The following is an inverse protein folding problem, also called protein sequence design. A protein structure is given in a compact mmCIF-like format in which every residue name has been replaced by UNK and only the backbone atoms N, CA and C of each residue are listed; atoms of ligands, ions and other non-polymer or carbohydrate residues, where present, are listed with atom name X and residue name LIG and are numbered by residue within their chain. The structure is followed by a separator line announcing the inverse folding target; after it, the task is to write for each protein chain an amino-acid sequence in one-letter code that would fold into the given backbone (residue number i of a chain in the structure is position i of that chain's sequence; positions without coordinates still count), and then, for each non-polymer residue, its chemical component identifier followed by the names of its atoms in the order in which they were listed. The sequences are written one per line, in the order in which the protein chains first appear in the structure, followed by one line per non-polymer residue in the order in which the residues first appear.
data_IF_417042496556
#
_entry.id   IF_417042496556
#
_cell.length_a   1.000
_cell.length_b   1.000
_cell.length_c   1.000
_cell.angle_alpha   90.00
_cell.angle_beta   90.00
_cell.angle_gamma   90.00
#
_symmetry.space_group_name_H-M   'P 1'
#
loop_
_entity.id
_entity.type
_entity.pdbx_description
1 polymer ?
#
# COMPACT_ATOMS: atom_id res chain seq x y z
N UNK A 1 32.55 -27.85 28.40
CA UNK A 1 32.28 -27.74 27.32
C UNK A 1 30.33 -27.05 27.38
N UNK A 2 30.56 -25.93 26.93
CA UNK A 2 29.26 -25.46 27.01
C UNK A 2 28.26 -25.84 25.79
N UNK A 3 27.22 -26.20 26.12
CA UNK A 3 26.15 -27.14 24.98
C UNK A 3 25.19 -25.56 24.26
N UNK A 4 25.13 -25.59 23.70
CA UNK A 4 24.14 -24.19 22.81
C UNK A 4 22.74 -25.10 23.42
N UNK A 5 22.43 -24.30 24.55
CA UNK A 5 20.70 -23.93 25.13
C UNK A 5 19.97 -23.66 24.14
N UNK A 6 18.98 -24.74 24.15
CA UNK A 6 17.75 -24.40 23.23
C UNK A 6 17.08 -22.23 23.53
N UNK A 7 16.96 -22.32 22.38
CA UNK A 7 16.33 -20.64 22.46
C UNK A 7 15.46 -20.33 23.56
N UNK A 8 14.49 -21.13 23.47
CA UNK A 8 13.56 -20.99 25.13
C UNK A 8 14.61 -21.57 26.39
N UNK A 9 14.77 -22.43 26.36
CA UNK A 9 15.80 -22.57 27.76
C UNK A 9 16.98 -21.79 28.02
N UNK A 10 17.43 -20.64 27.70
CA UNK A 10 18.04 -19.14 27.84
C UNK A 10 17.43 -18.07 28.86
N UNK A 11 15.87 -18.73 28.92
CA UNK A 11 15.22 -17.78 29.67
C UNK A 11 15.47 -18.37 31.12
N UNK A 12 15.25 -19.14 31.01
CA UNK A 12 14.98 -20.06 32.44
C UNK A 12 16.58 -20.53 33.05
N UNK A 13 17.41 -20.79 32.63
CA UNK A 13 18.84 -21.28 33.67
C UNK A 13 19.91 -20.36 32.92
N UNK A 14 20.77 -19.96 33.52
CA UNK A 14 22.01 -19.16 32.89
C UNK A 14 22.91 -20.20 32.42
N UNK A 15 23.17 -20.53 31.12
CA UNK A 15 24.13 -21.68 30.63
C UNK A 15 25.53 -21.12 30.89
N UNK A 16 26.14 -20.15 31.41
CA UNK A 16 27.41 -19.33 31.72
C UNK A 16 27.58 -19.44 33.09
N UNK A 17 27.25 -19.71 33.95
CA UNK A 17 27.29 -19.85 35.25
C UNK A 17 28.37 -21.03 35.49
N UNK A 18 28.88 -21.02 36.79
CA UNK A 18 30.42 -21.63 36.86
C UNK A 18 31.30 -21.97 35.33
N UNK A 19 31.41 -21.02 34.69
CA UNK A 19 32.11 -21.25 33.87
C UNK A 19 33.75 -20.98 34.22
N UNK A 20 34.71 -21.54 33.67
CA UNK A 20 35.72 -21.49 34.51
C UNK A 20 36.82 -20.14 34.05
N UNK A 21 36.37 -19.74 33.03
CA UNK A 21 36.91 -18.79 32.46
C UNK A 21 36.69 -16.94 32.65
N UNK A 22 35.34 -17.19 33.14
CA UNK A 22 33.99 -16.33 33.47
C UNK A 22 33.86 -15.65 34.68
N UNK A 23 34.19 -14.45 35.13
CA UNK A 23 33.71 -14.12 36.59
C UNK A 23 32.23 -14.15 36.55
N UNK A 24 31.66 -14.11 37.73
CA UNK A 24 29.86 -14.05 38.27
C UNK A 24 29.55 -13.57 37.60
N UNK A 25 30.08 -12.13 37.20
CA UNK A 25 29.28 -10.80 36.72
C UNK A 25 28.96 -11.35 35.20
N UNK A 26 30.40 -11.37 34.95
CA UNK A 26 30.73 -11.57 33.14
C UNK A 26 29.37 -12.75 32.64
N UNK A 27 29.41 -13.40 33.64
CA UNK A 27 28.23 -14.77 32.87
C UNK A 27 26.68 -14.13 32.89
N UNK A 28 26.49 -13.41 34.30
CA UNK A 28 25.45 -12.70 34.15
C UNK A 28 25.20 -11.81 33.23
N UNK A 29 25.84 -11.10 32.68
CA UNK A 29 25.98 -9.89 31.46
C UNK A 29 25.92 -10.67 30.48
N UNK A 30 26.49 -11.80 29.79
CA UNK A 30 26.39 -12.54 28.84
C UNK A 30 24.90 -13.12 28.57
N UNK A 31 24.40 -13.78 29.90
CA UNK A 31 23.31 -14.25 29.90
C UNK A 31 22.28 -12.66 29.64
N UNK A 32 21.98 -11.98 30.07
CA UNK A 32 21.31 -10.98 29.88
C UNK A 32 21.30 -10.36 28.36
N UNK A 33 22.79 -10.24 27.58
CA UNK A 33 22.69 -9.80 26.23
C UNK A 33 22.18 -11.43 25.35
N UNK A 34 22.18 -12.61 25.60
CA UNK A 34 22.02 -13.43 25.32
C UNK A 34 20.43 -13.53 24.88
N UNK A 35 19.27 -13.12 25.99
CA UNK A 35 18.27 -13.19 26.58
C UNK A 35 17.76 -11.60 25.65
N UNK A 36 18.54 -10.67 25.58
CA UNK A 36 18.31 -9.30 24.65
C UNK A 36 18.18 -10.06 23.15
N UNK A 37 19.32 -10.59 22.59
CA UNK A 37 19.34 -11.12 21.74
C UNK A 37 18.32 -11.47 20.96
N UNK A 38 18.01 -12.69 21.69
CA UNK A 38 16.69 -13.37 21.28
C UNK A 38 15.11 -12.92 21.35
N UNK A 39 15.44 -11.05 22.36
CA UNK A 39 14.15 -10.55 22.17
C UNK A 39 14.18 -9.75 20.83
N UNK A 40 15.43 -9.49 20.28
CA UNK A 40 15.91 -8.59 19.26
C UNK A 40 14.89 -9.62 17.76
N UNK A 41 15.64 -10.85 17.97
CA UNK A 41 15.32 -11.62 17.04
C UNK A 41 13.88 -11.86 16.48
N UNK A 42 13.00 -11.69 17.71
CA UNK A 42 11.39 -12.27 17.90
C UNK A 42 11.25 -10.81 17.06
N UNK A 43 11.37 -9.60 17.96
CA UNK A 43 10.90 -8.37 17.11
C UNK A 43 11.19 -8.33 15.93
N UNK A 44 12.52 -8.35 15.37
CA UNK A 44 12.48 -8.54 13.63
C UNK A 44 11.48 -9.96 12.88
N UNK A 45 11.26 -10.79 13.51
CA UNK A 45 10.07 -11.63 12.87
C UNK A 45 9.06 -11.09 12.90
N UNK A 46 8.87 -10.50 13.97
CA UNK A 46 6.99 -9.79 14.13
C UNK A 46 7.13 -8.96 13.51
N UNK A 47 7.94 -7.94 13.02
CA UNK A 47 7.94 -6.82 12.11
C UNK A 47 8.07 -7.27 10.58
N UNK A 48 8.90 -8.26 10.47
CA UNK A 48 8.84 -8.84 8.99
C UNK A 48 7.66 -9.17 8.84
N UNK A 49 6.97 -9.76 9.39
CA UNK A 49 5.21 -10.60 9.11
C UNK A 49 4.19 -9.15 9.66
N UNK A 50 4.72 -8.33 10.31
CA UNK A 50 3.87 -7.19 10.16
C UNK A 50 4.15 -6.10 8.68
N UNK A 51 5.29 -6.49 8.24
CA UNK A 51 5.45 -5.36 7.06
C UNK A 51 4.59 -6.24 5.32
N UNK A 52 4.78 -7.43 5.89
CA UNK A 52 4.63 -8.60 5.16
C UNK A 52 2.66 -8.91 4.42
N UNK A 53 2.54 -8.80 5.29
CA UNK A 53 0.84 -9.21 5.72
C UNK A 53 -0.37 -8.08 5.21
N UNK A 54 -0.01 -6.44 5.98
CA UNK A 54 -0.95 -5.21 5.74
C UNK A 54 -0.92 -5.28 4.08
N UNK A 55 -0.23 -5.55 3.45
CA UNK A 55 0.36 -4.60 1.73
C UNK A 55 -0.81 -5.54 1.04
N UNK A 56 -0.67 -7.29 0.91
CA UNK A 56 -1.81 -7.64 0.08
C UNK A 56 -3.48 -7.38 0.74
N UNK A 57 -3.93 -6.93 1.43
CA UNK A 57 -4.70 -6.71 2.13
C UNK A 57 -5.58 -5.18 1.16
N UNK A 58 -4.25 -4.63 1.75
CA UNK A 58 -4.53 -3.02 1.52
C UNK A 58 -4.38 -3.36 -0.16
N UNK A 59 -3.86 -3.40 -0.56
CA UNK A 59 -3.58 -3.43 -2.29
C UNK A 59 -5.17 -4.05 -3.06
N UNK A 60 -5.48 -5.30 -2.30
CA UNK A 60 -6.46 -5.88 -2.88
C UNK A 60 -8.16 -4.85 -2.86
N UNK A 61 -8.33 -4.29 -1.48
CA UNK A 61 -8.89 -2.93 -1.36
C UNK A 61 -8.74 -1.69 -2.58
N UNK A 62 -7.64 -1.13 -2.51
CA UNK A 62 -7.20 -0.03 -3.60
C UNK A 62 -7.67 -0.52 -4.85
N UNK A 63 -7.21 -1.50 -5.44
CA UNK A 63 -7.80 -2.33 -6.76
C UNK A 63 -9.12 -2.72 -6.96
N UNK A 64 -9.85 -2.82 -5.61
CA UNK A 64 -11.45 -2.92 -6.04
C UNK A 64 -12.06 -1.33 -5.98
N UNK A 65 -11.16 -0.52 -5.33
CA UNK A 65 -11.72 0.93 -5.22
C UNK A 65 -11.38 1.44 -6.50
N UNK A 66 -10.00 1.19 -7.27
CA UNK A 66 -9.85 1.55 -9.11
C UNK A 66 -10.87 1.09 -9.66
N UNK A 67 -11.31 0.20 -9.71
CA UNK A 67 -12.00 -0.43 -10.62
C UNK A 67 -13.62 0.25 -10.62
N UNK A 68 -13.83 0.60 -9.23
CA UNK A 68 -15.40 1.25 -9.29
C UNK A 68 -15.41 2.42 -10.00
N UNK A 69 -14.12 3.54 -8.92
CA UNK A 69 -13.85 5.13 -9.45
C UNK A 69 -13.93 5.07 -11.22
N UNK A 70 -12.88 4.41 -11.68
CA UNK A 70 -12.61 4.39 -12.92
C UNK A 70 -13.95 3.66 -14.04
N UNK A 71 -15.15 2.92 -13.60
CA UNK A 71 -15.83 2.81 -13.71
C UNK A 71 -17.01 3.90 -13.77
N UNK A 72 -17.11 4.32 -12.89
CA UNK A 72 -17.80 5.43 -12.71
C UNK A 72 -17.26 6.92 -13.25
N UNK A 73 -15.94 7.13 -13.36
CA UNK A 73 -15.44 8.19 -14.20
C UNK A 73 -15.76 8.22 -15.71
N UNK A 74 -15.25 6.88 -16.00
CA UNK A 74 -15.60 6.38 -17.40
C UNK A 74 -17.73 6.66 -18.06
N UNK A 75 -18.17 6.44 -16.80
CA UNK A 75 -19.68 6.46 -17.14
C UNK A 75 -19.64 7.81 -17.24
N UNK A 76 -19.21 8.60 -16.46
CA UNK A 76 -19.20 10.28 -16.66
C UNK A 76 -18.82 10.81 -17.72
N UNK A 77 -17.70 10.46 -18.42
CA UNK A 77 -17.19 10.89 -19.00
C UNK A 77 -18.50 10.59 -20.36
N UNK A 78 -18.55 9.48 -20.61
CA UNK A 78 -19.59 9.01 -21.55
C UNK A 78 -21.16 10.02 -21.37
N UNK A 79 -21.42 10.07 -20.65
CA UNK A 79 -22.26 11.44 -19.89
C UNK A 79 -22.47 12.36 -20.73
N UNK A 80 -20.95 12.86 -20.17
CA UNK A 80 -20.71 14.65 -20.79
C UNK A 80 -20.52 14.22 -22.48
N UNK A 81 -19.80 13.61 -22.80
CA UNK A 81 -19.33 13.73 -24.30
C UNK A 81 -20.85 13.41 -25.09
N UNK A 82 -22.10 12.48 -24.45
CA UNK A 82 -23.22 12.48 -24.57
C UNK A 82 -24.05 13.76 -25.22
N UNK A 83 -24.22 14.68 -24.21
CA UNK A 83 -24.61 15.95 -23.98
C UNK A 83 -24.12 17.13 -24.77
N UNK A 84 -22.87 16.81 -24.59
CA UNK A 84 -21.77 18.03 -25.73
C UNK A 84 -22.07 17.47 -27.23
N UNK A 85 -21.73 16.65 -27.93
CA UNK A 85 -22.34 16.07 -28.84
C UNK A 85 -23.47 16.58 -29.33
N UNK A 86 -25.12 16.28 -28.31
CA UNK A 86 -26.56 16.43 -29.08
C UNK A 86 -26.46 18.01 -28.75
N UNK A 87 -25.70 18.67 -28.02
CA UNK A 87 -25.67 20.43 -28.25
C UNK A 87 -24.74 20.85 -29.58
N UNK A 88 -24.11 20.09 -30.05
CA UNK A 88 -22.86 20.60 -30.77
C UNK A 88 -23.65 20.67 -32.54
N UNK A 89 -24.51 18.90 -32.51
CA UNK A 89 -25.21 18.91 -33.74
C UNK A 89 -26.89 19.99 -33.95
N UNK A 90 -27.16 20.50 -32.00
CA UNK A 90 -28.47 21.12 -32.26
C UNK A 90 -27.97 22.82 -32.54
N UNK A 91 -26.78 22.89 -32.55
CA UNK A 91 -25.86 24.81 -33.10
C UNK A 91 -25.93 24.65 -34.55
N UNK A 92 -25.57 23.30 -34.83
CA UNK A 92 -25.25 23.32 -36.67
C UNK A 92 -26.55 23.27 -37.10
N UNK A 93 -27.60 22.72 -36.43
CA UNK A 93 -29.11 22.87 -37.08
C UNK A 93 -29.70 23.98 -37.41
N UNK A 94 -29.36 25.14 -36.57
CA UNK A 94 -29.86 26.29 -37.38
C UNK A 94 -29.87 26.81 -38.60
N UNK A 95 -30.99 26.78 -39.61
CA UNK A 95 -30.97 26.80 -40.88
C UNK A 95 -31.43 28.22 -41.35
N UNK A 96 -30.86 29.41 -40.45
CA UNK A 96 -31.20 30.46 -40.28
C UNK A 96 -30.26 32.09 -40.59
N UNK A 97 -29.33 31.87 -41.28
CA UNK A 97 -28.66 32.92 -41.67
C UNK A 97 -28.20 32.74 -43.06
N UNK A 98 -28.81 31.97 -44.18
CA UNK A 98 -28.47 31.80 -45.90
C UNK A 98 -29.23 32.47 -46.58
N UNK A 99 -30.27 33.31 -46.04
CA UNK A 99 -31.20 34.20 -47.09
C UNK A 99 -30.72 35.94 -47.62
N UNK A 100 -30.00 36.43 -46.67
CA UNK A 100 -29.77 37.65 -46.61
C UNK A 100 -28.17 37.52 -47.63
N UNK A 101 -28.33 37.44 -49.03
CA UNK A 101 -27.47 37.25 -50.14
C UNK A 101 -28.07 37.73 -51.34
N UNK A 102 -29.20 37.01 -51.65
CA UNK A 102 -29.86 37.49 -52.71
C UNK A 102 -30.84 38.10 -53.76
N UNK A 103 -30.85 39.76 -52.89
CA UNK A 103 -31.75 40.98 -53.00
C UNK A 103 -31.19 42.10 -53.68
N UNK A 104 -29.24 41.94 -53.72
CA UNK A 104 -29.32 42.92 -54.51
C UNK A 104 -28.98 43.64 -55.49
N UNK A 105 -29.42 42.53 -56.30
CA UNK A 105 -29.34 42.68 -58.33
C UNK A 105 -30.71 42.81 -58.73
N UNK A 106 -31.54 43.96 -58.43
CA UNK A 106 -32.12 43.80 -59.89
C UNK A 106 -32.73 45.49 -59.33
N UNK A 107 -32.43 46.66 -59.88
CA UNK A 107 -32.67 47.63 -60.21
C UNK A 107 -31.81 48.93 -61.17
#
# INVERSE_FOLDING_TARGET
MSSPASSSQIFDVNPYEGHPNLTPIQADVLWEYAKLNQHVKDLVAQTRRLSETPDESMLKRLRVLERKMGLVLTLFKASVWGVVNEQSYADVSNPQNDTIMDETITH
#
